data_IF_813563886757
#
_entry.id   IF_813563886757
#
_cell.length_a   1.000
_cell.length_b   1.000
_cell.length_c   1.000
_cell.angle_alpha   90.00
_cell.angle_beta   90.00
_cell.angle_gamma   90.00
#
_symmetry.space_group_name_H-M   'P 1'
#
loop_
_entity.id
_entity.type
_entity.pdbx_description
1 polymer ?
#
# COMPACT_ATOMS: atom_id res chain seq x y z
N UNK A 1 3.74 8.81 -15.77
CA UNK A 1 3.92 9.86 -14.40
C UNK A 1 2.91 9.88 -13.21
N UNK A 2 3.50 9.23 -12.04
CA UNK A 2 2.38 9.48 -11.27
C UNK A 2 2.69 10.76 -10.29
N UNK A 3 1.19 11.01 -10.15
CA UNK A 3 0.94 12.78 -9.99
C UNK A 3 0.19 11.98 -8.23
N UNK A 4 0.71 12.49 -6.88
CA UNK A 4 0.20 13.00 -5.63
C UNK A 4 0.01 14.06 -5.40
N UNK A 5 -0.95 14.37 -4.12
CA UNK A 5 -1.50 15.55 -3.79
C UNK A 5 -1.34 15.96 -2.39
N UNK A 6 -0.76 16.18 -1.20
CA UNK A 6 -0.73 16.55 -0.10
C UNK A 6 -1.88 16.85 0.45
N UNK A 7 -2.13 17.22 2.11
CA UNK A 7 -3.64 17.36 2.50
C UNK A 7 -3.61 18.63 2.49
N UNK A 8 -2.04 19.80 1.96
CA UNK A 8 -2.11 20.80 2.06
C UNK A 8 -2.51 21.37 0.26
N UNK A 9 -2.39 20.43 -0.48
CA UNK A 9 -2.81 20.78 -2.37
C UNK A 9 -1.55 20.67 -2.79
N UNK A 10 -0.22 20.52 -1.84
CA UNK A 10 1.01 20.40 -2.78
C UNK A 10 1.22 19.25 -3.65
N UNK A 11 1.54 19.52 -5.26
CA UNK A 11 2.05 18.36 -6.29
C UNK A 11 3.06 17.77 -5.57
N UNK A 12 3.41 16.29 -5.57
CA UNK A 12 4.20 15.21 -5.53
C UNK A 12 4.39 14.57 -6.82
N UNK A 13 5.58 14.89 -7.75
CA UNK A 13 6.21 14.12 -8.88
C UNK A 13 6.68 12.92 -8.51
N UNK A 14 5.91 12.07 -8.51
CA UNK A 14 6.68 10.79 -8.61
C UNK A 14 7.15 10.52 -10.39
N UNK A 15 8.60 10.32 -10.56
CA UNK A 15 9.26 10.22 -11.39
C UNK A 15 8.42 8.35 -11.91
N UNK A 16 8.44 8.02 -13.36
CA UNK A 16 8.37 6.77 -13.25
C UNK A 16 9.26 5.76 -12.54
N UNK A 17 8.45 4.63 -12.46
CA UNK A 17 9.10 3.60 -11.62
C UNK A 17 10.34 2.80 -12.31
N UNK A 18 11.48 2.85 -11.99
CA UNK A 18 12.59 2.18 -12.80
C UNK A 18 12.23 0.55 -12.64
N UNK A 19 12.47 -0.13 -13.55
CA UNK A 19 12.31 -1.56 -14.08
C UNK A 19 12.77 -2.61 -13.21
N UNK A 20 13.46 -1.82 -12.14
CA UNK A 20 13.99 -3.26 -11.23
C UNK A 20 12.49 -3.34 -10.08
N UNK A 21 12.40 -1.87 -9.46
CA UNK A 21 11.52 -1.34 -8.61
C UNK A 21 10.05 -1.91 -9.35
N UNK A 22 9.80 -1.92 -10.22
CA UNK A 22 8.48 -2.41 -11.30
C UNK A 22 8.61 -3.71 -11.32
N UNK A 23 9.81 -4.63 -11.54
CA UNK A 23 9.40 -6.15 -11.40
C UNK A 23 9.52 -6.73 -10.31
N UNK A 24 9.72 -5.89 -9.18
CA UNK A 24 9.73 -6.33 -7.72
C UNK A 24 8.29 -5.98 -7.27
N UNK A 25 7.54 -5.21 -7.56
CA UNK A 25 6.36 -4.45 -7.52
C UNK A 25 5.19 -5.25 -7.90
N UNK A 26 5.59 -5.80 -8.98
CA UNK A 26 4.85 -7.17 -10.11
C UNK A 26 4.26 -8.24 -9.13
N UNK A 27 5.46 -8.74 -8.61
CA UNK A 27 5.65 -9.76 -7.52
C UNK A 27 4.80 -9.59 -6.69
N UNK A 28 4.86 -8.57 -5.67
CA UNK A 28 3.82 -8.25 -4.12
C UNK A 28 2.40 -8.26 -5.36
N UNK A 29 2.12 -7.08 -5.99
CA UNK A 29 0.77 -6.93 -6.99
C UNK A 29 0.23 -8.42 -7.00
N UNK A 30 0.98 -9.39 -7.59
CA UNK A 30 0.87 -10.55 -8.45
C UNK A 30 0.18 -11.75 -7.35
N UNK A 31 0.86 -11.56 -5.86
CA UNK A 31 0.42 -12.38 -5.20
C UNK A 31 -0.85 -11.80 -4.16
N UNK A 32 -0.69 -10.73 -3.79
CA UNK A 32 -2.33 -9.96 -3.41
C UNK A 32 -3.22 -10.37 -4.62
N UNK A 33 -3.12 -10.00 -5.56
CA UNK A 33 -4.16 -10.69 -6.78
C UNK A 33 -4.79 -12.14 -6.72
N UNK A 34 -3.37 -12.92 -6.48
CA UNK A 34 -3.38 -14.11 -6.58
C UNK A 34 -4.73 -14.76 -5.03
N UNK A 35 -3.70 -14.09 -3.77
CA UNK A 35 -4.38 -14.38 -2.62
C UNK A 35 -6.27 -13.55 -2.82
N UNK A 36 -5.98 -12.48 -3.65
CA UNK A 36 -7.92 -11.69 -3.34
C UNK A 36 -8.34 -12.77 -4.11
N UNK A 37 -8.30 -13.52 -5.33
CA UNK A 37 -8.74 -14.28 -6.38
C UNK A 37 -9.42 -15.57 -5.58
N UNK A 38 -8.69 -16.15 -4.97
CA UNK A 38 -8.56 -17.58 -4.18
C UNK A 38 -9.34 -17.49 -3.11
N UNK A 39 -9.47 -16.19 -2.36
CA UNK A 39 -9.96 -16.12 -1.21
C UNK A 39 -11.68 -15.51 -1.75
N UNK A 40 -12.08 -15.89 -3.00
CA UNK A 40 -13.66 -15.21 -3.05
C UNK A 40 -13.82 -13.96 -3.41
N UNK A 41 -13.04 -12.80 -4.05
CA UNK A 41 -12.28 -12.05 -4.08
C UNK A 41 -13.26 -10.99 -3.05
N UNK A 42 -12.10 -11.12 -1.79
CA UNK A 42 -13.56 -10.23 -0.62
C UNK A 42 -12.88 -8.64 -0.66
N UNK A 43 -14.17 -7.92 -1.29
CA UNK A 43 -13.44 -6.78 -1.66
C UNK A 43 -12.60 -6.06 -2.96
N UNK A 44 -11.66 -5.14 -2.85
CA UNK A 44 -11.27 -4.81 -4.61
C UNK A 44 -9.42 -4.28 -4.19
N UNK A 45 -8.98 -5.49 -5.11
CA UNK A 45 -7.25 -4.93 -5.24
C UNK A 45 -6.82 -3.98 -5.65
N UNK A 46 -5.94 -3.43 -5.96
CA UNK A 46 -5.37 -2.44 -6.83
C UNK A 46 -4.10 -1.89 -7.04
N UNK A 47 -3.50 -1.89 -8.63
CA UNK A 47 -2.57 -1.94 -8.82
C UNK A 47 -1.80 -0.36 -8.44
N UNK A 48 -0.31 -0.17 -8.81
CA UNK A 48 0.07 0.82 -8.29
C UNK A 48 0.04 2.32 -8.78
N UNK A 49 -1.11 2.45 -10.04
CA UNK A 49 -1.57 3.33 -10.81
C UNK A 49 -3.01 4.06 -10.19
N UNK A 50 -3.47 3.40 -9.24
CA UNK A 50 -4.44 3.66 -8.37
C UNK A 50 -5.02 4.90 -7.37
N UNK A 51 -5.35 6.36 -7.65
CA UNK A 51 -5.62 7.08 -6.50
C UNK A 51 -6.65 7.12 -6.01
N UNK A 52 -6.29 7.19 -4.94
CA UNK A 52 -7.48 7.34 -3.37
C UNK A 52 -6.95 8.60 -2.92
N UNK A 53 -8.38 9.51 -2.86
CA UNK A 53 -8.87 10.90 -1.70
C UNK A 53 -8.84 10.28 -0.35
N UNK A 54 -8.27 10.64 0.77
CA UNK A 54 -7.63 10.43 2.08
C UNK A 54 -9.05 10.89 2.72
N UNK A 55 -9.52 10.58 3.75
CA UNK A 55 -10.27 11.67 4.66
C UNK A 55 -9.66 12.94 5.21
N UNK A 56 -8.24 12.87 5.08
CA UNK A 56 -7.60 14.59 5.08
C UNK A 56 -7.51 15.33 3.95
N UNK A 57 -8.13 14.58 2.69
CA UNK A 57 -7.99 15.52 1.54
C UNK A 57 -6.84 15.27 0.40
N UNK A 58 -5.86 14.15 0.81
CA UNK A 58 -4.69 13.83 0.39
C UNK A 58 -5.22 13.24 -0.50
N UNK A 59 -4.19 13.10 -1.82
CA UNK A 59 -4.78 12.12 -2.33
C UNK A 59 -3.16 11.06 -2.87
N UNK A 60 -3.58 9.92 -2.62
CA UNK A 60 -2.54 9.17 -2.65
C UNK A 60 -2.43 8.07 -3.36
N UNK A 61 -1.37 7.19 -3.79
CA UNK A 61 -1.67 6.18 -4.62
C UNK A 61 -0.28 4.99 -4.22
N UNK A 62 -0.72 3.65 -3.50
CA UNK A 62 0.20 2.89 -2.91
C UNK A 62 0.61 2.12 -3.87
N UNK A 63 1.52 1.44 -3.71
CA UNK A 63 2.46 0.53 -4.77
C UNK A 63 1.43 -0.71 -4.77
N UNK A 64 0.73 -1.20 -4.00
CA UNK A 64 -0.38 -2.27 -3.80
C UNK A 64 -1.49 -2.01 -3.16
N UNK A 65 -2.60 -1.99 -2.67
CA UNK A 65 -3.54 -1.42 -1.85
C UNK A 65 -4.55 -2.79 -2.06
N UNK A 66 -5.54 -2.71 -0.80
CA UNK A 66 -6.70 -3.58 -0.86
C UNK A 66 -7.88 -2.82 0.34
N UNK A 67 -9.26 -2.93 -0.83
CA UNK A 67 -10.45 -2.39 0.41
C UNK A 67 -10.84 -2.97 0.30
N UNK A 68 -11.52 -3.47 1.61
CA UNK A 68 -12.49 -4.82 1.90
C UNK A 68 -14.03 -4.40 1.30
N UNK A 69 -14.61 -5.55 1.28
CA UNK A 69 -16.19 -5.32 0.44
C UNK A 69 -16.93 -4.41 1.79
N UNK A 70 -16.92 -4.80 2.79
CA UNK A 70 -17.67 -3.83 3.29
C UNK A 70 -17.59 -2.32 3.16
N UNK A 71 -16.31 -1.92 2.92
CA UNK A 71 -15.56 -0.78 3.44
C UNK A 71 -16.60 0.00 1.83
N UNK A 72 -15.60 -0.64 0.90
CA UNK A 72 -16.29 -0.60 -0.55
C UNK A 72 -17.63 -0.27 -0.94
N UNK A 73 -18.73 -1.24 -0.25
CA UNK A 73 -19.96 -1.12 -0.53
C UNK A 73 -20.68 -0.29 0.04
N UNK A 74 -19.68 0.63 0.98
CA UNK A 74 -20.58 1.39 1.92
C UNK A 74 -20.42 2.94 1.08
N UNK A 75 -19.41 3.12 0.29
CA UNK A 75 -19.37 4.28 -0.45
C UNK A 75 -20.55 4.28 -1.23
N UNK A 76 -20.85 5.69 -1.31
CA UNK A 76 -21.82 6.19 -2.19
C UNK A 76 -21.31 6.32 -3.61
N UNK A 77 -22.26 6.36 -4.59
CA UNK A 77 -21.58 6.67 -6.29
C UNK A 77 -20.81 7.79 -6.05
N UNK A 78 -21.05 8.89 -5.37
CA UNK A 78 -20.43 10.44 -5.73
C UNK A 78 -18.73 9.82 -5.15
N UNK A 79 -18.36 9.38 -3.91
CA UNK A 79 -17.47 8.42 -2.89
C UNK A 79 -16.84 7.86 -3.85
N UNK A 80 -17.24 7.17 -4.59
CA UNK A 80 -16.48 6.50 -5.54
C UNK A 80 -15.84 7.15 -6.46
N UNK A 81 -16.55 8.18 -7.64
CA UNK A 81 -15.81 8.92 -8.26
C UNK A 81 -15.01 8.19 -9.14
N UNK A 82 -13.66 9.54 -9.49
CA UNK A 82 -12.55 8.59 -10.43
C UNK A 82 -11.32 8.38 -9.23
N UNK A 83 -11.42 9.20 -8.15
CA UNK A 83 -10.75 8.46 -7.24
C UNK A 83 -11.62 8.13 -5.78
N UNK A 84 -11.60 7.03 -5.44
CA UNK A 84 -12.33 7.03 -4.15
C UNK A 84 -11.84 7.43 -3.34
N UNK A 85 -12.57 8.14 -2.37
CA UNK A 85 -12.83 8.67 -1.47
C UNK A 85 -12.82 7.82 0.39
N UNK A 86 -11.88 7.57 0.54
CA UNK A 86 -11.57 6.28 1.46
C UNK A 86 -9.92 5.88 1.00
N UNK A 87 -9.08 5.65 2.48
CA UNK A 87 -8.32 5.46 2.54
C UNK A 87 -8.27 3.21 2.30
N UNK A 88 -6.99 2.86 1.86
CA UNK A 88 -7.52 1.38 2.01
C UNK A 88 -7.09 0.83 3.04
N UNK A 89 -7.87 -0.42 3.14
CA UNK A 89 -7.47 -1.17 4.35
C UNK A 89 -6.26 -1.29 4.16
N UNK A 90 -5.57 -1.86 3.54
CA UNK A 90 -4.33 -2.65 3.50
C UNK A 90 -3.60 -1.62 2.22
N UNK A 91 -2.06 -1.18 2.96
CA UNK A 91 -1.41 -0.41 1.45
C UNK A 91 0.04 -1.41 1.80
N UNK A 92 0.78 -1.31 0.85
CA UNK A 92 2.46 -1.50 0.58
C UNK A 92 2.74 -0.02 -0.04
N UNK A 93 3.92 0.08 0.53
CA UNK A 93 4.92 0.99 -0.31
C UNK A 93 5.95 0.22 -0.67
N UNK A 94 6.48 0.43 -1.46
CA UNK A 94 8.29 -0.22 -2.12
C UNK A 94 8.95 0.60 -2.33
N UNK A 95 10.02 0.76 -1.17
CA UNK A 95 11.58 1.89 -1.65
C UNK A 95 12.04 1.42 -2.71
N UNK A 96 12.00 2.81 -3.39
CA UNK A 96 13.00 2.77 -4.99
C UNK A 96 14.36 3.13 -4.55
N UNK A 97 15.10 2.98 -5.46
CA UNK A 97 16.71 3.99 -4.84
C UNK A 97 16.76 5.07 -5.07
N UNK A 98 15.75 5.92 -5.59
CA UNK A 98 15.37 7.29 -5.36
C UNK A 98 14.81 7.88 -4.47
N UNK A 99 13.96 6.66 -3.74
CA UNK A 99 13.08 7.57 -2.62
C UNK A 99 14.24 7.58 -0.89
N UNK A 100 13.13 8.85 -0.23
CA UNK A 100 14.03 9.19 0.82
C UNK A 100 12.86 7.90 1.70
N UNK A 101 13.61 7.59 2.62
CA UNK A 101 13.05 6.56 3.78
C UNK A 101 11.85 7.22 4.40
N UNK A 102 12.47 8.55 5.15
CA UNK A 102 11.75 9.80 6.06
C UNK A 102 10.37 9.96 5.11
N UNK A 103 10.67 9.76 3.80
CA UNK A 103 8.79 10.26 3.41
C UNK A 103 8.08 9.41 2.84
N UNK A 104 8.44 8.13 2.72
CA UNK A 104 7.65 7.07 2.95
C UNK A 104 7.08 6.44 4.24
N UNK A 105 7.81 7.06 5.46
CA UNK A 105 7.50 6.60 6.79
C UNK A 105 6.91 7.80 7.45
N UNK A 106 6.65 8.76 6.57
CA UNK A 106 5.65 10.18 6.76
C UNK A 106 4.66 9.41 5.97
N UNK A 107 4.57 9.13 5.18
CA UNK A 107 3.41 8.70 3.97
C UNK A 107 2.62 7.21 4.78
N UNK A 108 3.60 6.41 5.13
CA UNK A 108 2.84 5.38 5.86
C UNK A 108 2.14 5.57 7.39
N UNK A 109 2.65 6.55 8.00
CA UNK A 109 2.22 7.30 9.49
C UNK A 109 0.31 7.73 9.03
N UNK A 110 0.67 8.86 7.80
CA UNK A 110 -0.44 9.71 6.92
C UNK A 110 -1.78 8.41 6.46
N UNK A 111 -1.44 7.32 6.16
CA UNK A 111 -2.07 6.03 5.64
C UNK A 111 -2.74 5.54 6.79
N UNK A 112 -2.40 5.47 8.24
CA UNK A 112 -2.87 4.72 9.18
C UNK A 112 -3.52 5.85 9.71
N UNK A 113 -2.91 7.18 9.52
CA UNK A 113 -4.37 8.15 10.75
C UNK A 113 -5.34 8.35 9.66
N UNK A 114 -5.48 7.76 8.56
CA UNK A 114 -6.06 8.10 7.66
C UNK A 114 -7.06 6.94 7.23
N UNK A 115 -7.12 5.89 8.29
CA UNK A 115 -7.91 4.43 8.25
C UNK A 115 -7.35 3.09 7.64
N UNK A 116 -6.16 3.00 7.46
CA UNK A 116 -5.28 1.63 6.70
C UNK A 116 -5.24 1.02 7.99
N UNK A 117 -5.29 -0.02 7.97
CA UNK A 117 -5.35 -1.11 8.84
C UNK A 117 -4.27 -2.07 8.90
N UNK A 118 -3.44 -1.86 8.07
CA UNK A 118 -2.03 -2.29 7.85
C UNK A 118 -1.35 -1.68 7.43
N UNK A 119 -0.16 -1.38 7.44
CA UNK A 119 0.74 -1.26 6.30
C UNK A 119 1.58 -1.78 6.36
N UNK A 120 2.92 -2.00 5.03
CA UNK A 120 3.90 -2.32 5.06
C UNK A 120 4.74 -1.30 3.95
N UNK A 121 6.13 -1.03 4.63
CA UNK A 121 6.97 -0.51 3.58
C UNK A 121 8.17 -1.03 3.27
N UNK A 122 8.35 -1.80 2.38
CA UNK A 122 9.12 -3.03 1.94
C UNK A 122 10.36 -2.38 1.90
N UNK A 123 11.61 -2.26 2.13
CA UNK A 123 12.99 -2.12 1.91
C UNK A 123 13.81 -3.36 1.15
N UNK A 124 13.82 -3.29 -0.35
CA UNK A 124 14.89 -4.32 -0.91
C UNK A 124 16.53 -4.25 -0.64
N UNK A 125 16.39 -2.75 -0.46
CA UNK A 125 18.19 -1.96 -0.62
C UNK A 125 18.75 -2.71 0.96
N UNK A 126 17.97 -2.60 2.21
CA UNK A 126 18.29 -3.26 3.26
C UNK A 126 17.60 -4.28 3.81
N UNK A 127 16.75 -4.96 3.13
CA UNK A 127 16.05 -6.19 3.01
C UNK A 127 15.50 -5.94 4.71
N UNK A 128 14.74 -5.01 4.48
CA UNK A 128 13.72 -4.83 5.56
C UNK A 128 12.45 -4.64 5.89
N UNK A 129 11.15 -4.87 6.63
CA UNK A 129 9.83 -4.56 6.49
C UNK A 129 9.24 -3.85 7.91
N UNK A 130 9.02 -2.40 7.66
CA UNK A 130 8.18 -1.87 8.62
C UNK A 130 6.77 -2.59 8.73
N UNK A 131 5.95 -2.62 9.45
CA UNK A 131 4.82 -2.97 9.69
C UNK A 131 4.16 -1.42 10.41
N UNK A 132 3.21 -1.21 10.07
CA UNK A 132 2.22 0.19 10.48
C UNK A 132 1.02 -0.39 10.98
N UNK A 133 0.25 -0.26 11.89
CA UNK A 133 -1.32 -0.55 12.39
C UNK A 133 -1.32 0.45 13.56
N UNK A 134 -2.88 0.50 13.57
CA UNK A 134 -3.20 1.64 14.57
C UNK A 134 -2.99 1.55 16.13
N UNK A 135 -2.57 2.44 16.37
CA UNK A 135 -2.10 2.72 17.54
C UNK A 135 -1.05 1.89 18.49
N UNK A 136 0.00 1.01 17.28
CA UNK A 136 0.85 0.24 18.07
C UNK A 136 2.00 1.01 17.39
N UNK A 137 3.27 0.49 18.19
CA UNK A 137 4.54 1.08 17.81
C UNK A 137 5.02 -0.07 16.52
N UNK A 138 5.27 0.87 15.39
CA UNK A 138 5.88 0.10 14.37
C UNK A 138 7.32 -0.66 14.66
N UNK A 139 6.35 -1.91 13.91
CA UNK A 139 7.40 -3.16 14.14
C UNK A 139 8.34 -3.38 13.16
N UNK A 140 9.61 -3.85 13.39
CA UNK A 140 10.75 -4.20 12.25
C UNK A 140 11.12 -4.84 12.15
N UNK A 141 11.46 -5.80 10.84
CA UNK A 141 11.80 -6.80 10.70
C UNK A 141 12.73 -6.84 9.39
N UNK A 142 13.54 -7.60 10.07
CA UNK A 142 14.85 -7.72 9.55
C UNK A 142 15.18 -9.03 8.75
N UNK A 143 15.41 -8.81 7.06
CA UNK A 143 15.32 -10.21 6.39
C UNK A 143 14.42 -11.16 7.05
N UNK A 144 13.45 -10.50 6.62
CA UNK A 144 12.22 -12.31 6.96
C UNK A 144 11.84 -12.63 5.76
N UNK A 145 11.55 -13.81 5.64
CA UNK A 145 11.22 -14.69 4.73
C UNK A 145 10.03 -14.31 4.40
N UNK A 146 9.13 -14.52 4.81
CA UNK A 146 7.46 -14.14 4.95
C UNK A 146 6.25 -13.25 5.46
N UNK A 147 5.57 -12.65 5.06
CA UNK A 147 4.88 -11.42 5.84
C UNK A 147 3.56 -11.87 5.74
N UNK A 148 2.70 -11.76 6.88
CA UNK A 148 1.82 -12.20 7.33
C UNK A 148 0.55 -10.61 7.14
N UNK A 149 -0.30 -11.02 6.25
CA UNK A 149 -1.28 -9.98 6.20
C UNK A 149 -2.53 -10.32 6.93
N UNK A 150 -2.05 -10.75 8.26
CA UNK A 150 -2.79 -10.57 9.63
C UNK A 150 -4.09 -10.85 9.50
N UNK A 151 -5.42 -10.88 10.59
CA UNK A 151 -6.30 -10.22 10.30
C UNK A 151 -7.16 -9.37 9.16
N UNK A 152 -6.52 -8.39 8.49
CA UNK A 152 -6.76 -7.79 7.97
C UNK A 152 -6.71 -8.54 6.29
N UNK A 153 -5.94 -9.27 6.15
CA UNK A 153 -6.28 -10.37 4.71
C UNK A 153 -5.87 -11.62 5.40
N UNK A 154 -6.97 -12.20 6.05
CA UNK A 154 -7.23 -13.65 6.39
C UNK A 154 -6.40 -14.69 5.38
N UNK A 155 -5.17 -15.37 6.11
CA UNK A 155 -4.45 -16.31 5.06
C UNK A 155 -3.70 -15.93 3.92
N UNK A 156 -3.52 -14.06 3.82
CA UNK A 156 -2.36 -13.97 3.42
C UNK A 156 -1.05 -14.36 3.47
N UNK A 157 -0.29 -14.73 2.82
CA UNK A 157 1.16 -14.86 2.85
C UNK A 157 2.23 -14.02 1.62
N UNK A 158 2.62 -12.99 2.03
CA UNK A 158 3.93 -12.50 0.93
C UNK A 158 5.37 -13.44 1.49
N UNK A 159 5.20 -14.05 0.71
CA UNK A 159 6.87 -14.49 0.32
C UNK A 159 8.05 -13.51 -0.50
N UNK A 160 8.74 -13.33 0.79
CA UNK A 160 9.55 -11.67 0.76
C UNK A 160 11.12 -11.80 0.14
N UNK A 161 11.21 -13.58 -0.32
CA UNK A 161 12.08 -13.89 -1.54
C UNK A 161 11.85 -13.37 -2.72
N UNK A 162 10.87 -13.38 -3.21
CA UNK A 162 10.22 -12.52 -4.31
C UNK A 162 10.92 -11.23 -4.45
N UNK A 163 10.63 -10.53 -3.30
CA UNK A 163 10.70 -8.90 -3.13
C UNK A 163 12.23 -8.58 -2.88
N UNK A 164 13.10 -9.23 -2.85
CA UNK A 164 14.88 -8.88 -2.99
C UNK A 164 15.61 -8.99 -3.76
N UNK A 165 15.32 -9.11 -4.95
CA UNK A 165 15.95 -9.51 -6.25
C UNK A 165 15.77 -9.48 -7.47
#
# INVERSE_FOLDING_TARGET
>A
LRLERTALGELIVNPPTGWKTGKLNWSISGELYLWWRNAGEPGKAFDSSTGFILPNGATRSPDACWVSGERWQALTPEQKGTFANICPDFVVELRSSSDRVQSLEAKMTEYIDNGARLGWLIDPQQRLVEIYRPGLAVEVLQNPTELSGEEVLPGFVLDLRRVWD
#
